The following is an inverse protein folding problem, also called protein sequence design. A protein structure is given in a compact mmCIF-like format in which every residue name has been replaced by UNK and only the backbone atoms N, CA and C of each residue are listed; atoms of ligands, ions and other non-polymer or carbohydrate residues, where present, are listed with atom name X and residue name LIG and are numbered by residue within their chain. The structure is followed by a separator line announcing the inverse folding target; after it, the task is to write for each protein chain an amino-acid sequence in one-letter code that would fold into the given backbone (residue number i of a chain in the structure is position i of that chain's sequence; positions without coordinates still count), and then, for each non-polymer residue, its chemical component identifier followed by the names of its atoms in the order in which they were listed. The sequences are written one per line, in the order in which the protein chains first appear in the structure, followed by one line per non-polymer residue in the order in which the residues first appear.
data_IF_477498308204
#
_entry.id   IF_477498308204
#
_cell.length_a   1.000
_cell.length_b   1.000
_cell.length_c   1.000
_cell.angle_alpha   90.00
_cell.angle_beta   90.00
_cell.angle_gamma   90.00
#
_symmetry.space_group_name_H-M   'P 1'
#
loop_
_entity.id
_entity.type
_entity.pdbx_description
1 polymer ?
#
# COMPACT_ATOMS: atom_id res chain seq x y z
N UNK A 1 2.55 13.06 -2.48
CA UNK A 1 1.88 12.43 -4.11
C UNK A 1 1.32 12.76 -5.24
N UNK A 2 1.86 13.15 -6.15
CA UNK A 2 1.43 13.60 -7.40
C UNK A 2 0.70 12.55 -7.71
N UNK A 3 -0.96 13.17 -8.66
CA UNK A 3 -2.28 11.93 -9.27
C UNK A 3 -2.58 11.69 -7.99
N UNK A 4 -2.73 11.72 -6.88
CA UNK A 4 -4.06 11.73 -5.70
C UNK A 4 -5.07 12.27 -5.90
N UNK A 5 -6.18 11.91 -6.23
CA UNK A 5 -7.20 13.05 -5.92
C UNK A 5 -7.91 12.51 -5.30
N UNK A 6 -8.10 13.17 -4.20
CA UNK A 6 -8.80 12.45 -2.18
C UNK A 6 -10.05 13.40 -2.77
N UNK A 7 -10.97 12.19 -2.58
CA UNK A 7 -12.67 11.87 -2.60
C UNK A 7 -12.77 11.40 -0.65
N UNK A 8 -13.28 12.48 -0.01
CA UNK A 8 -14.17 11.68 1.02
C UNK A 8 -15.15 11.48 0.75
N UNK A 9 -16.01 10.59 1.45
CA UNK A 9 -17.43 10.21 1.45
C UNK A 9 -17.85 10.97 2.57
N UNK A 10 -18.81 12.20 2.59
CA UNK A 10 -19.45 12.77 3.62
C UNK A 10 -20.77 12.54 4.07
N UNK A 11 -20.64 11.42 4.01
CA UNK A 11 -22.08 10.61 4.51
C UNK A 11 -21.70 11.02 6.06
N UNK A 12 -22.58 10.97 6.28
CA UNK A 12 -22.66 12.22 7.99
C UNK A 12 -22.02 11.55 9.23
N UNK A 13 -21.15 10.56 9.01
CA UNK A 13 -20.31 9.98 9.75
C UNK A 13 -18.39 10.94 10.00
N UNK A 14 -17.88 11.68 10.47
CA UNK A 14 -16.48 11.74 10.63
C UNK A 14 -15.96 10.76 10.34
N UNK A 15 -15.98 9.22 10.12
CA UNK A 15 -15.32 8.22 9.52
C UNK A 15 -15.10 8.22 7.91
N UNK A 16 -13.62 8.42 7.87
CA UNK A 16 -13.87 8.17 6.03
C UNK A 16 -13.14 6.67 5.94
N UNK A 17 -14.24 6.32 5.27
CA UNK A 17 -14.44 5.28 4.74
C UNK A 17 -13.81 4.69 3.31
N UNK A 18 -13.21 5.59 2.80
CA UNK A 18 -12.45 5.26 1.66
C UNK A 18 -11.48 6.36 1.12
N UNK A 19 -10.74 5.51 0.15
CA UNK A 19 -9.48 6.41 -0.83
C UNK A 19 -9.30 5.95 -1.98
N UNK A 20 -9.95 6.54 -2.84
CA UNK A 20 -9.43 6.88 -4.01
C UNK A 20 -8.24 7.26 -4.90
N UNK A 21 -7.59 6.06 -5.55
CA UNK A 21 -6.43 5.85 -6.15
C UNK A 21 -6.79 5.86 -7.72
N UNK A 22 -7.01 7.62 -8.52
CA UNK A 22 -7.40 6.91 -10.10
C UNK A 22 -5.74 6.90 -10.72
N UNK A 23 -5.68 5.94 -11.30
CA UNK A 23 -3.82 5.74 -11.98
C UNK A 23 -4.11 5.48 -13.08
N UNK A 24 -3.41 5.76 -14.19
CA UNK A 24 -2.99 5.80 -15.63
C UNK A 24 -2.87 4.00 -15.53
N UNK A 25 -3.42 3.12 -16.05
CA UNK A 25 -2.64 2.26 -16.77
C UNK A 25 -1.57 1.42 -16.47
N UNK A 26 -0.76 0.94 -16.40
CA UNK A 26 0.82 0.13 -16.31
C UNK A 26 1.64 1.70 -15.89
N UNK A 27 1.02 2.37 -15.44
CA UNK A 27 1.97 3.10 -14.94
C UNK A 27 2.92 3.40 -13.72
N UNK A 28 4.05 3.45 -13.42
CA UNK A 28 4.91 2.96 -12.43
C UNK A 28 4.45 3.13 -10.89
N UNK A 29 3.16 4.19 -10.71
CA UNK A 29 1.97 3.91 -9.39
C UNK A 29 0.85 3.16 -9.66
N UNK A 30 0.44 2.31 -10.70
CA UNK A 30 -0.17 1.60 -11.11
C UNK A 30 0.40 0.07 -10.57
N UNK A 31 1.56 0.15 -10.96
CA UNK A 31 2.49 -1.58 -11.19
C UNK A 31 2.86 -1.44 -9.54
N UNK A 32 3.64 -0.40 -8.64
CA UNK A 32 3.67 -0.32 -7.26
C UNK A 32 2.50 -0.82 -7.01
N UNK A 33 1.63 -0.43 -6.85
CA UNK A 33 -0.07 -1.04 -6.21
C UNK A 33 0.02 -2.54 -6.19
N UNK A 34 -0.51 -2.98 -7.68
CA UNK A 34 -0.60 -3.96 -8.22
C UNK A 34 0.47 -4.94 -7.45
N UNK A 35 1.21 -4.88 -7.85
CA UNK A 35 2.58 -5.25 -7.31
C UNK A 35 2.71 -6.10 -5.94
N UNK A 36 2.65 -5.08 -4.97
CA UNK A 36 2.69 -4.87 -3.58
C UNK A 36 1.16 -5.68 -3.28
N UNK A 37 0.07 -5.60 -3.47
CA UNK A 37 -1.00 -6.17 -3.43
C UNK A 37 -0.65 -7.45 -3.48
N UNK A 38 -0.27 -8.14 -5.13
CA UNK A 38 0.00 -9.77 -4.95
C UNK A 38 1.00 -9.66 -4.44
N UNK A 39 1.98 -9.52 -4.34
CA UNK A 39 3.16 -9.94 -3.41
C UNK A 39 2.34 -10.61 -1.91
N UNK A 40 1.56 -9.62 -1.06
CA UNK A 40 1.23 -9.81 -0.24
C UNK A 40 0.50 -11.39 -0.13
N UNK A 41 -0.07 -10.97 -1.17
CA UNK A 41 -1.09 -12.01 -1.32
C UNK A 41 -0.37 -13.81 -1.61
N UNK A 42 0.73 -13.53 -1.94
CA UNK A 42 1.28 -14.84 -2.49
C UNK A 42 2.43 -15.22 -1.55
N UNK A 43 2.97 -14.44 -0.56
CA UNK A 43 3.87 -14.29 0.73
C UNK A 43 2.75 -14.26 2.34
N UNK A 44 2.29 -15.05 2.59
CA UNK A 44 1.61 -15.34 3.54
C UNK A 44 2.24 -14.18 4.82
N UNK A 45 3.84 -14.82 5.02
CA UNK A 45 4.50 -14.60 6.44
C UNK A 45 4.57 -12.83 6.45
N UNK A 46 4.89 -12.42 5.34
CA UNK A 46 5.21 -10.99 4.74
C UNK A 46 3.81 -10.10 4.88
N UNK A 47 3.11 -11.00 4.66
CA UNK A 47 1.47 -10.04 5.17
C UNK A 47 0.88 -10.27 6.62
N UNK A 48 1.68 -11.47 7.33
CA UNK A 48 1.26 -11.50 8.80
C UNK A 48 2.72 -10.52 9.53
N UNK A 49 3.80 -10.18 9.10
CA UNK A 49 4.71 -9.17 9.66
C UNK A 49 3.84 -7.38 9.13
N UNK A 50 3.37 -7.21 8.14
CA UNK A 50 2.81 -6.53 7.93
C UNK A 50 1.18 -6.00 8.73
N UNK A 51 0.90 -7.18 9.12
CA UNK A 51 -0.34 -7.14 9.79
C UNK A 51 0.15 -6.26 11.47
N UNK A 52 0.99 -7.35 11.77
CA UNK A 52 1.60 -7.18 13.26
C UNK A 52 1.72 -5.65 13.57
N UNK A 53 2.88 -5.32 12.56
CA UNK A 53 3.05 -3.69 12.43
C UNK A 53 2.56 -2.61 12.37
N UNK A 54 1.28 -2.76 11.64
CA UNK A 54 0.02 -1.75 11.70
C UNK A 54 -0.86 -2.29 12.90
N UNK A 55 -0.82 -3.21 13.43
CA UNK A 55 -1.55 -3.78 15.10
C UNK A 55 -0.43 -2.93 15.51
N UNK A 56 0.59 -2.74 15.90
CA UNK A 56 1.45 -2.39 16.80
C UNK A 56 1.27 -0.75 16.92
N UNK A 57 1.35 -0.05 15.95
CA UNK A 57 1.23 1.21 15.07
C UNK A 57 0.10 1.61 15.70
N UNK A 58 -0.80 0.74 15.27
CA UNK A 58 -2.40 1.35 16.33
C UNK A 58 -2.73 1.34 17.39
N UNK A 59 -1.78 0.79 18.19
CA UNK A 59 -1.53 1.06 19.72
C UNK A 59 -0.67 2.00 20.04
N UNK A 60 -0.10 2.44 19.26
CA UNK A 60 0.54 3.99 19.92
C UNK A 60 -0.60 5.20 19.50
N UNK A 61 -0.09 6.19 20.38
CA UNK A 61 -0.72 8.09 20.58
C UNK A 61 0.08 8.46 19.64
N UNK A 62 -0.43 9.45 18.11
CA UNK A 62 -0.10 9.86 17.28
C UNK A 62 -0.51 11.07 17.52
N UNK A 63 0.34 12.54 16.91
CA UNK A 63 -0.45 13.72 16.84
C UNK A 63 -1.07 13.89 15.60
N UNK A 64 -1.07 12.88 14.48
CA UNK A 64 -1.60 13.14 13.46
C UNK A 64 -1.44 11.86 12.83
N UNK A 65 -1.93 11.62 11.48
CA UNK A 65 -2.25 10.58 10.80
C UNK A 65 -0.96 10.20 9.64
N UNK A 66 -0.17 11.55 9.54
CA UNK A 66 0.97 11.11 8.75
C UNK A 66 2.21 11.13 9.93
N UNK A 67 2.29 10.48 11.33
CA UNK A 67 2.89 10.13 12.14
C UNK A 67 3.05 8.10 12.09
N UNK A 68 1.86 8.06 11.78
CA UNK A 68 1.62 6.45 11.90
C UNK A 68 1.57 6.15 10.87
N UNK A 69 2.26 7.13 9.29
CA UNK A 69 2.49 6.80 8.04
C UNK A 69 3.95 6.97 7.93
N UNK A 70 4.32 7.47 8.58
CA UNK A 70 6.02 7.40 8.95
C UNK A 70 6.57 6.07 9.80
N UNK A 71 5.66 5.49 10.71
CA UNK A 71 6.17 4.69 11.53
C UNK A 71 6.10 3.23 10.82
N UNK A 72 5.90 3.11 9.37
CA UNK A 72 5.46 1.90 8.49
C UNK A 72 6.06 2.25 7.63
N UNK A 73 7.19 3.80 7.20
CA UNK A 73 7.38 3.97 5.57
C UNK A 73 8.46 3.03 5.39
N UNK A 74 9.94 2.86 6.08
CA UNK A 74 10.60 1.76 5.80
C UNK A 74 10.30 0.30 5.80
N UNK A 75 9.54 -0.19 6.10
CA UNK A 75 8.82 -1.34 5.92
C UNK A 75 8.28 -1.51 4.62
N UNK A 76 7.49 -0.52 4.07
CA UNK A 76 6.48 -0.07 3.24
C UNK A 76 7.52 0.11 1.77
N UNK A 77 8.65 0.50 1.95
CA UNK A 77 9.94 1.32 1.03
C UNK A 77 10.37 -0.33 0.73
N UNK A 78 10.98 -1.01 1.32
CA UNK A 78 11.85 -2.24 1.33
C UNK A 78 10.82 -3.24 0.32
N UNK A 79 9.55 -3.38 1.49
CA UNK A 79 8.58 -4.79 0.32
C UNK A 79 7.76 -4.12 -0.63
N UNK A 80 7.86 -3.49 -1.22
CA UNK A 80 7.43 -2.14 -2.19
C UNK A 80 8.52 -2.65 -3.57
N UNK A 81 9.74 -2.44 -2.83
CA UNK A 81 11.01 -2.39 -3.58
C UNK A 81 11.10 -4.01 -3.94
N UNK A 82 11.11 -5.04 -3.49
CA UNK A 82 10.79 -6.28 -3.67
C UNK A 82 9.58 -7.18 -4.38
N UNK A 83 8.58 -6.48 -4.06
CA UNK A 83 7.06 -6.42 -4.77
C UNK A 83 7.54 -6.19 -6.61
N UNK A 84 7.74 -5.03 -6.17
CA UNK A 84 8.06 -4.57 -7.99
C UNK A 84 9.10 -5.49 -8.43
N UNK A 85 10.21 -6.05 -8.45
CA UNK A 85 11.21 -7.11 -8.59
C UNK A 85 10.32 -8.32 -8.53
N UNK A 86 9.64 -8.72 -7.95
CA UNK A 86 9.17 -10.34 -7.77
C UNK A 86 7.89 -10.22 -9.12
N UNK A 87 7.33 -8.45 -9.54
CA UNK A 87 5.89 -9.11 -10.36
C UNK A 87 6.41 -8.78 -11.89
N UNK A 88 7.45 -8.22 -11.64
CA UNK A 88 8.36 -8.02 -12.99
C UNK A 88 8.82 -9.01 -13.28
N UNK A 89 9.40 -10.20 -12.35
CA UNK A 89 9.92 -11.63 -13.16
C UNK A 89 8.52 -12.90 -13.13
N UNK A 90 7.41 -12.60 -12.80
CA UNK A 90 6.40 -13.35 -13.09
C UNK A 90 5.83 -12.59 -13.90
N UNK A 91 5.42 -11.01 -14.62
CA UNK A 91 5.13 -10.94 -15.67
C UNK A 91 6.14 -10.85 -17.02
N UNK A 92 6.91 -11.13 -17.02
CA UNK A 92 8.16 -11.50 -17.93
C UNK A 92 7.96 -12.70 -18.57
N UNK A 93 7.19 -13.91 -17.79
CA UNK A 93 6.94 -14.99 -18.42
C UNK A 93 5.95 -15.45 -18.62
N UNK A 94 4.95 -14.47 -18.30
CA UNK A 94 3.77 -14.26 -19.30
C UNK A 94 3.76 -13.72 -20.82
N UNK A 95 3.97 -14.24 -21.90
CA UNK A 95 3.90 -13.11 -23.31
C UNK A 95 2.67 -12.58 -23.65
N UNK A 96 2.63 -11.74 -24.22
CA UNK A 96 1.82 -11.13 -24.38
C UNK A 96 1.15 -11.62 -25.55
#
# INVERSE_FOLDING_TARGET
MPYRRFFVNLTSSPLRSAHIHVLQLNSVHWIRHIAFRDYLRTYPGIKTEYQLLKEKLSQQEWKDGNDYNEGKNSFLKNEERKAIKWYKSIVRMQPI
#
